data_IF_493136855860
#
_entry.id   IF_493136855860
#
_cell.length_a   1.000
_cell.length_b   1.000
_cell.length_c   1.000
_cell.angle_alpha   90.00
_cell.angle_beta   90.00
_cell.angle_gamma   90.00
#
_symmetry.space_group_name_H-M   'P 1'
#
loop_
_entity.id
_entity.type
_entity.pdbx_description
1 polymer ?
#
# COMPACT_ATOMS: atom_id res chain seq x y z
N UNK A 1 -28.61 19.66 60.75
CA UNK A 1 -28.50 19.32 59.77
C UNK A 1 -28.76 20.42 58.06
N UNK A 2 -27.91 20.74 57.79
CA UNK A 2 -27.46 21.33 56.77
C UNK A 2 -26.24 21.01 56.13
N UNK A 3 -26.16 20.94 54.26
CA UNK A 3 -25.11 21.25 53.68
C UNK A 3 -23.72 20.20 53.96
N UNK A 4 -23.59 19.25 53.32
CA UNK A 4 -22.10 18.47 53.38
C UNK A 4 -22.30 17.82 52.25
N UNK A 5 -22.95 17.88 50.64
CA UNK A 5 -22.98 17.46 49.57
C UNK A 5 -22.38 18.37 48.28
N UNK A 6 -21.75 19.45 48.78
CA UNK A 6 -21.05 19.89 47.46
C UNK A 6 -19.32 19.92 47.86
N UNK A 7 -18.75 19.34 47.08
CA UNK A 7 -17.54 19.15 46.51
C UNK A 7 -16.93 17.97 46.77
N UNK A 8 -17.22 17.21 45.11
CA UNK A 8 -16.06 16.19 44.75
C UNK A 8 -16.29 15.72 43.37
N UNK A 9 -16.62 16.89 42.24
CA UNK A 9 -16.52 16.42 40.89
C UNK A 9 -15.26 17.19 40.59
N UNK A 10 -14.14 16.28 40.50
CA UNK A 10 -12.92 16.18 39.80
C UNK A 10 -13.35 15.69 38.41
N UNK A 11 -13.12 16.47 37.43
CA UNK A 11 -12.95 16.56 35.92
C UNK A 11 -11.88 16.23 36.02
N UNK A 12 -11.28 15.18 35.76
CA UNK A 12 -9.80 14.55 35.55
C UNK A 12 -10.04 14.40 33.86
N UNK A 13 -9.35 16.04 33.58
CA UNK A 13 -8.80 16.31 31.97
C UNK A 13 -7.51 16.15 31.69
N UNK A 14 -7.80 14.73 31.59
CA UNK A 14 -6.59 14.23 31.00
C UNK A 14 -5.89 14.73 30.09
N UNK A 15 -5.16 15.68 29.64
CA UNK A 15 -4.59 16.00 28.53
C UNK A 15 -4.71 14.76 27.81
N UNK A 16 -5.30 14.93 26.40
CA UNK A 16 -4.98 13.55 25.52
C UNK A 16 -3.69 13.83 24.62
N UNK A 17 -2.62 14.14 25.15
CA UNK A 17 -1.10 13.88 24.36
C UNK A 17 -1.42 13.23 22.65
N UNK A 18 -1.75 13.81 21.63
CA UNK A 18 -1.96 13.24 20.11
C UNK A 18 -0.34 11.98 20.31
N UNK A 19 -0.71 11.25 20.53
CA UNK A 19 0.57 10.61 20.24
C UNK A 19 0.30 10.45 18.73
N UNK A 20 1.90 11.24 18.03
CA UNK A 20 2.29 10.90 16.91
C UNK A 20 2.26 9.51 16.56
N UNK A 21 1.42 9.19 15.55
CA UNK A 21 1.62 8.17 15.32
C UNK A 21 3.01 7.34 14.46
N UNK A 22 3.65 5.97 15.01
CA UNK A 22 5.21 5.62 14.87
C UNK A 22 5.32 5.44 13.56
N UNK A 23 5.99 6.40 12.24
CA UNK A 23 6.36 6.48 11.01
C UNK A 23 7.35 5.55 10.25
N UNK A 24 7.42 4.77 9.59
CA UNK A 24 8.82 3.92 9.27
C UNK A 24 9.80 5.04 8.73
N UNK A 25 10.66 4.73 9.08
CA UNK A 25 11.87 5.96 8.57
C UNK A 25 12.25 5.59 6.97
N UNK A 26 12.14 4.69 6.64
CA UNK A 26 12.11 4.30 5.36
C UNK A 26 10.54 3.48 4.47
N UNK A 27 10.36 3.21 3.19
CA UNK A 27 9.65 2.76 2.40
C UNK A 27 10.69 2.30 1.47
N UNK A 28 10.15 0.65 1.14
CA UNK A 28 10.93 0.76 -0.02
C UNK A 28 10.02 0.09 -1.10
N UNK A 29 9.46 0.20 -2.40
CA UNK A 29 8.51 -0.03 -3.37
C UNK A 29 9.11 -0.91 -3.66
N UNK A 30 9.11 -2.57 -4.43
CA UNK A 30 9.70 -3.08 -5.27
C UNK A 30 8.32 -3.46 -5.87
N UNK A 31 8.49 -3.38 -7.34
CA UNK A 31 7.54 -4.25 -8.59
C UNK A 31 8.40 -4.69 -9.44
N UNK A 32 8.59 -6.23 -9.40
CA UNK A 32 9.50 -7.23 -10.17
C UNK A 32 8.54 -7.43 -11.66
N UNK A 33 9.24 -6.76 -12.86
CA UNK A 33 8.40 -6.70 -14.12
C UNK A 33 7.87 -8.12 -14.27
N UNK A 34 6.74 -8.30 -14.95
CA UNK A 34 6.19 -9.54 -15.80
C UNK A 34 6.30 -10.88 -14.48
N UNK A 35 6.46 -10.22 -13.25
CA UNK A 35 6.17 -11.27 -12.15
C UNK A 35 4.42 -11.85 -11.66
N UNK A 36 4.59 -13.14 -12.29
CA UNK A 36 3.31 -13.92 -12.27
C UNK A 36 2.88 -14.01 -10.87
N UNK A 37 1.93 -13.95 -10.15
CA UNK A 37 1.72 -14.53 -8.62
C UNK A 37 2.04 -15.91 -8.75
N UNK A 38 1.88 -16.63 -9.37
CA UNK A 38 1.81 -18.34 -9.62
C UNK A 38 3.63 -18.33 -9.16
N UNK A 39 4.59 -17.53 -9.78
CA UNK A 39 6.10 -17.86 -9.18
C UNK A 39 6.61 -18.14 -7.99
N UNK A 40 5.72 -16.98 -7.15
CA UNK A 40 6.18 -17.28 -5.61
C UNK A 40 5.62 -18.87 -4.30
N UNK A 41 5.18 -19.69 -5.92
CA UNK A 41 5.03 -21.11 -4.70
C UNK A 41 5.46 -22.15 -5.64
N UNK A 42 5.37 -21.80 -7.29
CA UNK A 42 6.18 -22.74 -8.01
C UNK A 42 7.61 -22.54 -8.15
N UNK A 43 8.16 -21.82 -7.55
CA UNK A 43 9.45 -21.94 -7.14
C UNK A 43 10.03 -21.81 -6.40
N UNK A 44 8.76 -21.83 -5.04
CA UNK A 44 9.33 -21.87 -3.74
C UNK A 44 11.11 -23.02 -2.65
N UNK A 45 10.76 -23.86 -3.89
CA UNK A 45 11.92 -24.58 -3.21
C UNK A 45 13.20 -24.13 -3.70
N UNK A 46 13.41 -23.02 -4.49
CA UNK A 46 14.14 -22.57 -4.82
C UNK A 46 14.79 -21.39 -4.32
N UNK A 47 13.62 -20.39 -3.38
CA UNK A 47 14.23 -19.57 -2.33
C UNK A 47 14.34 -19.76 -1.40
N UNK A 48 15.52 -18.87 -0.48
CA UNK A 48 16.20 -18.55 0.42
C UNK A 48 15.15 -17.87 1.44
N UNK A 49 15.63 -18.01 3.01
CA UNK A 49 14.58 -17.71 3.83
C UNK A 49 14.09 -15.88 4.26
N UNK A 50 15.08 -15.35 3.43
CA UNK A 50 15.39 -14.00 3.40
C UNK A 50 14.86 -13.10 2.54
N UNK A 51 14.50 -13.92 1.62
CA UNK A 51 13.65 -13.12 0.61
C UNK A 51 12.13 -13.13 0.29
N UNK A 52 11.71 -13.67 -0.88
CA UNK A 52 10.15 -14.54 -0.82
C UNK A 52 9.41 -14.66 0.13
N UNK A 53 10.38 -15.76 1.09
CA UNK A 53 9.56 -16.47 1.77
C UNK A 53 9.69 -15.62 2.88
N UNK A 54 10.77 -14.57 3.85
CA UNK A 54 10.33 -13.60 4.62
C UNK A 54 9.02 -12.75 4.28
N UNK A 55 8.63 -12.48 3.31
CA UNK A 55 7.68 -11.28 2.77
C UNK A 55 6.59 -12.56 2.61
N UNK A 56 6.29 -13.48 2.37
CA UNK A 56 5.10 -14.04 2.16
C UNK A 56 4.78 -15.05 3.75
N UNK A 57 5.59 -15.06 4.63
CA UNK A 57 5.44 -15.75 6.21
C UNK A 57 5.60 -14.37 7.55
N UNK A 58 6.41 -13.23 7.13
CA UNK A 58 6.34 -12.38 8.73
C UNK A 58 5.93 -10.85 7.80
N UNK A 59 5.61 -11.32 6.35
CA UNK A 59 4.40 -9.83 5.99
C UNK A 59 2.53 -10.39 5.86
N UNK A 60 2.25 -9.24 4.79
CA UNK A 60 1.00 -9.50 4.44
C UNK A 60 0.93 -9.57 2.60
N UNK A 61 0.09 -10.83 2.22
CA UNK A 61 -0.10 -11.31 1.21
C UNK A 61 -1.44 -11.10 0.51
N UNK A 62 -1.57 -10.13 -0.46
CA UNK A 62 -3.11 -9.71 -1.31
C UNK A 62 -3.32 -11.24 -2.06
N UNK A 63 -3.39 -12.10 -2.15
CA UNK A 63 -3.14 -13.39 -3.14
C UNK A 63 -4.70 -13.23 -4.44
N UNK A 64 -5.60 -12.68 -3.62
CA UNK A 64 -6.58 -11.84 -5.46
C UNK A 64 -6.82 -10.49 -5.49
N UNK A 65 -5.43 -10.44 -6.21
CA UNK A 65 -4.98 -9.11 -6.76
C UNK A 65 -4.95 -8.85 -7.99
N UNK A 66 -5.60 -7.57 -8.74
CA UNK A 66 -6.17 -7.97 -10.26
C UNK A 66 -5.30 -6.41 -10.66
N UNK A 67 -5.17 -6.40 -11.79
CA UNK A 67 -4.89 -5.24 -12.32
C UNK A 67 -6.44 -4.43 -13.39
N UNK A 68 -6.94 -3.87 -12.70
CA UNK A 68 -8.25 -2.98 -12.89
C UNK A 68 -8.84 -3.10 -14.43
N UNK A 69 -7.17 -2.54 -14.96
CA UNK A 69 -7.40 -1.86 -16.57
C UNK A 69 -6.70 -2.44 -17.64
N UNK A 70 -6.98 -2.14 -18.66
CA UNK A 70 -6.52 -2.88 -20.32
C UNK A 70 -5.99 -1.39 -20.96
N UNK A 71 -4.76 -1.35 -21.60
CA UNK A 71 -3.64 -2.54 -21.93
C UNK A 71 -2.80 -2.93 -20.60
N UNK A 72 -2.28 -4.23 -20.27
CA UNK A 72 -1.31 -4.70 -19.31
C UNK A 72 0.18 -4.07 -19.11
N UNK A 73 0.51 -2.65 -19.98
CA UNK A 73 1.76 -2.64 -20.38
C UNK A 73 2.80 -2.04 -18.97
N UNK A 74 3.84 -1.98 -19.21
CA UNK A 74 5.04 -1.64 -17.65
C UNK A 74 4.48 -0.02 -17.29
N UNK A 75 4.08 0.27 -18.08
CA UNK A 75 4.30 2.26 -17.85
C UNK A 75 3.08 2.38 -17.07
N UNK A 76 1.71 1.84 -17.49
CA UNK A 76 0.61 1.68 -17.38
C UNK A 76 0.94 1.15 -15.63
N UNK A 77 1.01 0.21 -15.35
CA UNK A 77 1.35 -0.81 -14.28
C UNK A 77 2.29 0.08 -13.38
N UNK A 78 3.27 0.74 -13.72
CA UNK A 78 3.93 1.36 -12.40
C UNK A 78 3.20 2.87 -12.41
N UNK A 79 2.84 3.25 -13.11
CA UNK A 79 2.13 4.53 -12.92
C UNK A 79 0.90 4.07 -11.93
N UNK A 80 -0.06 3.52 -12.45
CA UNK A 80 -1.22 3.34 -11.39
C UNK A 80 -0.64 2.50 -10.00
N UNK A 81 0.43 1.64 -9.51
CA UNK A 81 1.14 1.77 -8.29
C UNK A 81 1.35 2.88 -7.72
N UNK A 82 1.60 3.48 -7.75
CA UNK A 82 2.44 4.73 -7.09
C UNK A 82 1.40 5.65 -6.92
N UNK A 83 0.13 5.63 -7.68
CA UNK A 83 -0.63 6.92 -7.72
C UNK A 83 -1.98 6.33 -7.11
N UNK A 84 -2.18 5.39 -7.36
CA UNK A 84 -3.57 4.67 -6.59
C UNK A 84 -4.74 4.86 -7.59
N UNK A 85 -4.26 5.44 -8.98
CA UNK A 85 -5.17 5.71 -10.13
C UNK A 85 -5.38 4.36 -11.41
N UNK A 86 -6.22 4.96 -12.09
CA UNK A 86 -6.23 4.33 -13.72
C UNK A 86 -5.63 5.02 -14.70
N UNK A 87 -5.45 4.22 -15.99
CA UNK A 87 -4.73 4.76 -17.24
C UNK A 87 -5.40 6.14 -17.13
N UNK A 88 -6.73 5.57 -17.33
CA UNK A 88 -7.45 6.60 -17.97
C UNK A 88 -8.00 7.97 -16.80
N UNK A 89 -7.30 7.87 -16.45
CA UNK A 89 -7.34 9.32 -15.08
C UNK A 89 -5.86 9.92 -15.04
N UNK A 90 -4.52 9.28 -15.00
CA UNK A 90 -3.60 9.49 -15.15
C UNK A 90 -2.82 9.49 -16.03
N UNK A 91 -3.86 9.08 -17.29
CA UNK A 91 -2.41 9.75 -18.55
C UNK A 91 -2.44 8.77 -19.17
N UNK A 92 -1.42 8.00 -18.16
CA UNK A 92 -0.41 6.96 -18.71
C UNK A 92 -1.21 5.77 -19.09
N UNK A 93 -1.47 5.76 -20.35
CA UNK A 93 -2.50 4.33 -20.86
C UNK A 93 -1.59 3.40 -21.70
N UNK A 94 0.09 3.19 -21.93
CA UNK A 94 0.51 2.33 -22.12
C UNK A 94 2.38 2.86 -22.41
N UNK A 95 3.29 2.02 -22.98
CA UNK A 95 4.53 2.52 -23.26
C UNK A 95 4.62 3.34 -24.36
N UNK A 96 3.80 3.16 -25.15
CA UNK A 96 3.57 4.33 -26.24
C UNK A 96 2.36 4.70 -26.45
N UNK A 97 1.77 5.60 -27.05
CA UNK A 97 0.81 5.85 -27.62
C UNK A 97 0.45 6.52 -28.91
N UNK A 98 -0.44 6.48 -29.63
CA UNK A 98 -0.30 7.44 -30.55
C UNK A 98 -0.95 9.12 -30.05
N UNK A 99 -0.23 9.92 -30.49
CA UNK A 99 -0.64 11.46 -30.30
C UNK A 99 -1.32 12.29 -31.85
N UNK A 100 -2.82 12.38 -31.42
CA UNK A 100 -3.20 13.12 -32.70
C UNK A 100 -2.48 14.33 -33.00
N UNK A 101 -2.04 15.07 -31.86
CA UNK A 101 -1.67 16.11 -31.77
C UNK A 101 -0.24 16.77 -32.76
N UNK A 102 0.43 15.86 -32.33
CA UNK A 102 1.85 15.19 -32.72
C UNK A 102 2.30 14.53 -34.05
N UNK A 103 1.13 13.54 -34.52
CA UNK A 103 1.48 12.77 -35.87
C UNK A 103 1.72 11.38 -35.19
#
# INVERSE_FOLDING_TARGET
>A
MKNWIIGFLLIFTGAAQAQTPAKPKLVVGIVVDQMRWDYLYRFSNRYESGGFKRMLSQGFSCENTFIPYSPTHTAAGHACVFSGSVPALNGIVGNSWYSKELG
#
